data_IF_704032003327
#
_entry.id   IF_704032003327
#
_cell.length_a   1.000
_cell.length_b   1.000
_cell.length_c   1.000
_cell.angle_alpha   90.00
_cell.angle_beta   90.00
_cell.angle_gamma   90.00
#
_symmetry.space_group_name_H-M   'P 1'
#
loop_
_entity.id
_entity.type
_entity.pdbx_description
1 polymer ?
#
# COMPACT_ATOMS: atom_id res chain seq x y z
N UNK A 1 9.12 -32.15 48.03
CA UNK A 1 8.89 -32.78 46.76
C UNK A 1 8.16 -31.13 46.17
N UNK A 2 7.96 -29.83 46.22
CA UNK A 2 7.64 -29.06 45.35
C UNK A 2 8.60 -28.28 44.80
N UNK A 3 9.87 -28.12 46.06
CA UNK A 3 11.62 -27.50 45.45
C UNK A 3 11.85 -27.97 43.86
N UNK A 4 11.81 -29.56 44.01
CA UNK A 4 11.93 -30.23 42.65
C UNK A 4 11.68 -29.78 41.34
N UNK A 5 9.78 -29.86 41.04
CA UNK A 5 9.04 -28.99 40.46
C UNK A 5 9.37 -27.79 40.33
N UNK A 6 9.51 -26.50 40.93
CA UNK A 6 10.46 -25.33 41.00
C UNK A 6 11.33 -25.19 39.36
N UNK A 7 12.37 -26.45 40.16
CA UNK A 7 13.47 -26.11 39.26
C UNK A 7 13.03 -26.95 37.96
N UNK A 8 12.56 -27.75 37.71
CA UNK A 8 12.36 -28.52 36.52
C UNK A 8 11.69 -27.96 35.71
N UNK A 9 10.20 -27.01 36.04
CA UNK A 9 9.75 -25.60 35.72
C UNK A 9 10.81 -24.93 34.70
N UNK A 10 11.74 -24.23 35.69
CA UNK A 10 12.43 -23.30 35.16
C UNK A 10 13.86 -23.50 34.45
N UNK A 11 14.00 -25.00 34.20
CA UNK A 11 14.94 -25.55 33.18
C UNK A 11 13.70 -25.72 31.80
N UNK A 12 12.71 -25.79 31.80
CA UNK A 12 11.61 -26.45 30.58
C UNK A 12 11.57 -24.45 30.01
N UNK A 13 11.85 -24.33 30.67
CA UNK A 13 11.01 -22.76 30.69
C UNK A 13 12.55 -22.24 29.49
N UNK A 14 13.81 -22.01 30.31
CA UNK A 14 14.67 -22.12 30.16
C UNK A 14 15.24 -22.63 28.74
N UNK A 15 14.29 -23.88 28.47
CA UNK A 15 14.91 -24.82 27.30
C UNK A 15 14.08 -24.17 26.08
N UNK A 16 13.04 -23.85 26.49
CA UNK A 16 11.66 -23.49 25.34
C UNK A 16 12.46 -21.78 24.63
N UNK A 17 12.71 -20.89 25.82
CA UNK A 17 13.13 -19.74 25.78
C UNK A 17 14.16 -19.32 24.29
N UNK A 18 15.23 -20.49 24.82
CA UNK A 18 16.17 -20.94 24.19
C UNK A 18 16.06 -21.15 22.81
N UNK A 19 15.20 -22.09 22.37
CA UNK A 19 14.79 -22.86 21.38
C UNK A 19 14.13 -21.67 20.35
N UNK A 20 13.09 -21.03 21.31
CA UNK A 20 12.96 -19.73 20.22
C UNK A 20 13.46 -18.87 19.71
N UNK A 21 14.73 -18.94 20.70
CA UNK A 21 15.68 -17.57 20.10
C UNK A 21 16.67 -18.24 19.39
N UNK A 22 17.46 -19.65 19.40
CA UNK A 22 17.68 -20.31 18.20
C UNK A 22 17.02 -20.73 16.73
N UNK A 23 15.24 -21.07 17.01
CA UNK A 23 14.49 -21.01 15.62
C UNK A 23 14.60 -19.02 15.46
N UNK A 24 14.63 -18.37 15.98
CA UNK A 24 14.74 -17.05 15.27
C UNK A 24 16.14 -16.25 14.73
N UNK A 25 17.42 -17.00 15.31
CA UNK A 25 18.86 -16.84 14.60
C UNK A 25 18.86 -17.56 13.50
N UNK A 26 18.07 -18.78 13.30
CA UNK A 26 18.23 -19.58 11.68
C UNK A 26 17.21 -19.32 10.77
N UNK A 27 16.05 -18.12 10.95
CA UNK A 27 15.50 -17.54 10.07
C UNK A 27 16.08 -16.91 9.54
N UNK A 28 16.83 -16.15 10.46
CA UNK A 28 17.72 -14.55 9.57
C UNK A 28 18.62 -15.43 8.67
N UNK A 29 19.47 -16.32 9.34
CA UNK A 29 20.54 -17.54 8.93
C UNK A 29 20.16 -17.73 7.21
N UNK A 30 18.90 -18.29 7.62
CA UNK A 30 18.37 -18.86 6.41
C UNK A 30 17.62 -17.98 5.14
N UNK A 31 17.55 -16.51 4.96
CA UNK A 31 17.28 -15.83 4.57
C UNK A 31 18.93 -15.34 3.89
N UNK A 32 19.51 -15.36 4.62
CA UNK A 32 21.04 -14.85 3.62
C UNK A 32 21.42 -16.02 3.26
N UNK A 33 21.63 -17.30 3.56
CA UNK A 33 21.53 -18.29 2.69
C UNK A 33 20.47 -18.44 1.16
N UNK A 34 19.60 -18.66 1.22
CA UNK A 34 18.44 -18.29 0.61
C UNK A 34 19.04 -16.95 -0.62
N UNK A 35 19.30 -15.90 0.24
CA UNK A 35 20.09 -15.01 -0.49
C UNK A 35 21.16 -15.44 -1.54
N UNK A 36 22.22 -16.49 -0.97
CA UNK A 36 23.08 -16.77 -2.04
C UNK A 36 22.59 -17.71 -2.83
N UNK A 37 21.49 -18.61 -2.48
CA UNK A 37 21.11 -19.86 -3.18
C UNK A 37 20.34 -18.96 -4.56
N UNK A 38 19.83 -17.61 -4.20
CA UNK A 38 18.98 -17.20 -5.01
C UNK A 38 20.06 -16.26 -6.26
N UNK A 39 21.34 -15.81 -5.56
CA UNK A 39 22.14 -15.06 -6.24
C UNK A 39 23.27 -16.56 -7.22
N UNK A 40 22.89 -17.68 -6.73
CA UNK A 40 23.63 -18.68 -7.53
C UNK A 40 22.46 -19.26 -8.39
N UNK A 41 21.56 -19.07 -8.36
CA UNK A 41 20.06 -19.81 -9.47
C UNK A 41 19.77 -18.46 -10.45
N UNK A 42 20.26 -17.16 -10.16
CA UNK A 42 19.89 -16.06 -10.81
C UNK A 42 21.19 -16.34 -11.70
N UNK A 43 22.68 -16.08 -11.84
CA UNK A 43 23.87 -16.35 -11.90
C UNK A 43 23.40 -17.68 -12.89
N UNK A 44 22.74 -18.38 -12.81
CA UNK A 44 22.63 -19.49 -13.72
C UNK A 44 21.17 -19.58 -14.57
N UNK A 45 20.28 -18.67 -14.17
CA UNK A 45 19.16 -19.06 -14.70
C UNK A 45 19.26 -17.55 -16.13
N UNK A 46 20.10 -16.80 -16.41
CA UNK A 46 20.37 -15.90 -17.37
C UNK A 46 20.84 -16.35 -18.67
N UNK A 47 20.82 -18.09 -18.40
CA UNK A 47 21.02 -18.46 -19.59
C UNK A 47 19.64 -19.31 -20.47
N UNK A 48 18.84 -19.36 -19.60
CA UNK A 48 17.10 -20.08 -19.80
C UNK A 48 16.07 -19.46 -20.18
N UNK A 49 16.01 -18.35 -19.60
CA UNK A 49 14.63 -17.43 -19.27
C UNK A 49 14.55 -16.39 -20.50
N UNK A 50 15.02 -16.59 -21.30
CA UNK A 50 14.15 -15.82 -22.63
C UNK A 50 13.30 -16.45 -23.39
N UNK A 51 12.02 -16.20 -22.78
CA UNK A 51 10.50 -16.47 -23.02
C UNK A 51 9.88 -15.77 -22.53
N UNK A 52 9.56 -14.52 -23.61
CA UNK A 52 8.08 -13.40 -22.83
C UNK A 52 7.85 -12.03 -21.90
N UNK A 53 9.11 -11.80 -22.01
CA UNK A 53 8.71 -10.32 -21.76
C UNK A 53 8.85 -9.81 -23.44
N UNK A 54 7.47 -9.45 -23.39
CA UNK A 54 6.71 -8.33 -24.98
C UNK A 54 7.88 -7.22 -24.38
N UNK A 55 8.98 -6.54 -25.64
CA UNK A 55 9.80 -5.27 -25.48
C UNK A 55 8.45 -4.22 -25.89
N UNK A 56 8.25 -3.79 -24.41
CA UNK A 56 7.34 -2.49 -23.99
C UNK A 56 8.34 -2.23 -22.33
N UNK A 57 9.44 -1.33 -22.79
CA UNK A 57 9.64 -0.05 -21.85
C UNK A 57 10.15 -0.51 -20.74
N UNK A 58 11.20 -1.42 -20.50
CA UNK A 58 11.39 -2.22 -19.34
C UNK A 58 12.27 -0.85 -18.56
N UNK A 59 11.19 -0.51 -17.78
CA UNK A 59 12.04 0.66 -16.61
C UNK A 59 12.20 0.26 -15.26
N UNK A 60 12.26 -1.34 -15.28
CA UNK A 60 12.87 -1.79 -13.82
C UNK A 60 13.97 -2.57 -14.88
N UNK A 61 14.66 -2.48 -15.68
CA UNK A 61 15.91 -2.61 -16.01
C UNK A 61 16.23 -4.21 -16.01
N UNK A 62 15.03 -5.46 -15.94
CA UNK A 62 14.71 -6.53 -16.17
C UNK A 62 14.75 -7.06 -14.55
N UNK A 63 14.75 -6.24 -13.56
CA UNK A 63 14.65 -7.00 -12.18
C UNK A 63 12.73 -7.19 -11.72
N UNK A 64 12.78 -8.01 -11.14
CA UNK A 64 11.53 -8.22 -10.48
C UNK A 64 11.52 -8.92 -9.09
N UNK A 65 10.14 -8.94 -8.38
CA UNK A 65 10.39 -9.17 -6.86
C UNK A 65 11.35 -8.70 -6.28
N UNK A 66 11.99 -10.00 -5.88
CA UNK A 66 12.71 -9.54 -4.53
C UNK A 66 14.28 -8.96 -5.22
N UNK A 67 14.46 -9.38 -6.18
CA UNK A 67 15.86 -8.26 -6.67
C UNK A 67 15.19 -6.84 -6.83
N UNK A 68 14.52 -6.39 -7.36
CA UNK A 68 13.48 -4.83 -7.63
C UNK A 68 13.48 -4.21 -6.32
N UNK A 69 12.97 -5.04 -5.36
CA UNK A 69 13.32 -4.63 -3.87
C UNK A 69 14.09 -4.38 -3.24
N UNK A 70 15.05 -4.93 -3.27
CA UNK A 70 16.42 -4.54 -2.92
C UNK A 70 17.24 -3.16 -4.07
N UNK A 71 17.06 -3.15 -4.89
CA UNK A 71 17.52 -2.29 -5.89
C UNK A 71 17.06 -0.80 -5.58
N UNK A 72 15.46 -0.77 -5.37
CA UNK A 72 15.03 0.13 -5.16
C UNK A 72 15.36 0.67 -3.72
N UNK A 73 15.37 -0.20 -2.51
CA UNK A 73 16.15 -0.09 -1.37
C UNK A 73 17.46 0.79 -1.47
N UNK A 74 18.41 0.98 -2.82
CA UNK A 74 19.54 1.06 -2.34
C UNK A 74 20.63 0.31 -1.83
N UNK A 75 20.03 -1.21 -1.97
CA UNK A 75 20.60 -2.43 -1.08
C UNK A 75 21.49 -3.36 -1.85
N UNK A 76 21.32 -2.64 -3.09
CA UNK A 76 22.01 -3.65 -4.39
C UNK A 76 23.02 -3.06 -5.06
N UNK A 77 24.05 -3.84 -4.87
CA UNK A 77 25.42 -3.57 -4.63
C UNK A 77 26.38 -2.82 -6.52
N UNK A 78 25.03 -2.21 -7.15
CA UNK A 78 25.22 -1.66 -8.69
C UNK A 78 24.22 -0.69 -8.43
N UNK A 79 24.85 0.18 -8.80
CA UNK A 79 24.00 2.06 -9.21
C UNK A 79 23.39 1.66 -10.09
N UNK A 80 22.12 1.50 -9.78
CA UNK A 80 21.20 1.47 -10.21
C UNK A 80 20.33 2.70 -10.24
N UNK A 81 20.28 3.77 -11.18
CA UNK A 81 19.45 4.73 -11.00
C UNK A 81 18.01 4.44 -11.44
N UNK A 82 16.64 4.67 -10.64
CA UNK A 82 15.58 4.41 -11.21
C UNK A 82 14.71 5.92 -11.39
N UNK A 83 14.16 5.76 -12.26
CA UNK A 83 13.24 6.77 -12.71
C UNK A 83 12.27 7.37 -11.81
N UNK A 84 11.75 8.39 -11.93
CA UNK A 84 10.40 8.83 -10.95
C UNK A 84 9.41 7.86 -11.46
N UNK A 85 9.68 7.74 -12.05
CA UNK A 85 8.00 7.00 -13.50
C UNK A 85 8.14 5.35 -12.35
N UNK A 86 9.53 4.53 -12.86
CA UNK A 86 9.56 3.60 -12.16
C UNK A 86 9.27 3.68 -10.56
N UNK A 87 9.87 4.62 -10.04
CA UNK A 87 9.58 4.48 -8.58
C UNK A 87 8.33 4.35 -7.88
N UNK A 88 6.95 5.79 -8.64
CA UNK A 88 5.92 5.81 -8.61
C UNK A 88 5.15 4.67 -9.57
N UNK A 89 4.98 3.80 -10.24
CA UNK A 89 4.89 2.45 -10.54
C UNK A 89 5.30 1.36 -9.36
N UNK A 90 6.47 1.23 -8.63
CA UNK A 90 6.55 0.64 -7.66
C UNK A 90 5.94 0.87 -6.09
N UNK A 91 5.62 1.75 -6.08
CA UNK A 91 5.05 1.94 -4.71
C UNK A 91 3.33 1.58 -5.33
N UNK A 92 2.42 1.86 -6.13
CA UNK A 92 1.34 1.91 -6.40
C UNK A 92 0.97 -0.26 -6.44
N UNK A 93 2.29 -1.30 -6.83
CA UNK A 93 2.39 -2.17 -6.47
C UNK A 93 2.66 -2.66 -4.83
N UNK A 94 3.66 -2.20 -4.45
CA UNK A 94 3.51 -1.98 -2.68
C UNK A 94 2.38 -2.25 -2.14
N UNK A 95 1.91 -0.78 -2.43
CA UNK A 95 0.10 -0.60 -1.79
C UNK A 95 -0.81 -1.57 -2.04
N UNK A 96 -0.44 -2.03 -3.25
CA UNK A 96 -1.42 -3.13 -3.68
C UNK A 96 -1.22 -4.98 -2.99
N UNK A 97 -0.14 -4.77 -3.15
CA UNK A 97 0.54 -5.87 -2.25
C UNK A 97 0.01 -5.94 -1.12
N UNK A 98 0.48 -4.56 0.01
CA UNK A 98 0.25 -4.80 1.33
C UNK A 98 -1.35 -5.14 1.14
N UNK A 99 -2.05 -4.20 0.17
CA UNK A 99 -3.69 -4.85 0.91
C UNK A 99 -4.01 -5.92 0.70
N UNK A 100 -3.42 -6.72 -0.69
CA UNK A 100 -3.90 -8.32 -0.90
C UNK A 100 -3.04 -9.02 0.27
N UNK A 101 -2.40 -8.66 1.20
CA UNK A 101 -2.05 -9.39 2.12
C UNK A 101 -2.76 -9.01 3.08
N UNK A 102 -3.36 -8.06 3.54
CA UNK A 102 -4.73 -7.56 4.58
C UNK A 102 -6.10 -8.33 4.34
N UNK A 103 -6.00 -8.46 3.24
CA UNK A 103 -7.06 -9.45 2.45
C UNK A 103 -7.48 -10.69 2.68
N UNK A 104 -6.39 -11.33 2.50
CA UNK A 104 -5.84 -12.75 3.09
C UNK A 104 -5.96 -12.92 4.85
N UNK A 105 -5.46 -12.02 5.36
CA UNK A 105 -5.67 -11.96 6.61
C UNK A 105 -6.91 -11.68 7.18
N UNK A 106 -8.25 -11.17 6.70
CA UNK A 106 -9.61 -11.13 6.71
C UNK A 106 -10.40 -12.29 6.38
N UNK A 107 -9.81 -12.62 5.58
CA UNK A 107 -9.89 -14.64 5.28
C UNK A 107 -9.53 -15.42 5.71
N UNK A 108 -8.52 -15.28 6.64
CA UNK A 108 -8.41 -16.18 7.37
C UNK A 108 -7.37 -16.99 7.04
N UNK A 109 -6.64 -16.58 6.33
CA UNK A 109 -5.30 -17.25 5.51
C UNK A 109 -4.06 -16.80 6.11
N UNK A 110 -3.45 -18.25 6.58
CA UNK A 110 -2.03 -18.15 7.42
C UNK A 110 -1.03 -17.96 6.39
N UNK A 111 -1.07 -18.12 5.14
CA UNK A 111 -0.26 -18.95 4.15
C UNK A 111 0.79 -17.48 4.51
N UNK A 112 2.14 -17.81 4.57
CA UNK A 112 3.07 -16.81 4.64
C UNK A 112 3.75 -16.82 2.98
N UNK A 113 3.03 -16.62 2.18
CA UNK A 113 3.38 -16.24 0.71
C UNK A 113 4.30 -14.07 0.63
N UNK A 114 5.80 -14.55 0.55
CA UNK A 114 6.69 -13.53 0.27
C UNK A 114 5.80 -12.63 -1.21
N UNK A 115 6.18 -13.97 -2.08
CA UNK A 115 5.96 -13.28 -3.32
C UNK A 115 4.46 -13.68 -3.95
N UNK A 116 3.88 -12.41 -4.91
CA UNK A 116 2.25 -12.05 -5.33
C UNK A 116 2.26 -11.81 -6.92
N UNK A 117 1.58 -11.77 -7.52
CA UNK A 117 1.91 -11.79 -8.96
C UNK A 117 0.30 -10.11 -8.99
N UNK A 118 0.89 -8.81 -9.23
CA UNK A 118 0.14 -7.58 -9.04
C UNK A 118 -0.16 -7.74 -10.43
N UNK A 119 -1.85 -7.78 -10.00
CA UNK A 119 -2.37 -7.28 -11.67
C UNK A 119 -2.36 -5.39 -11.84
N UNK A 120 -1.59 -5.43 -13.02
CA UNK A 120 -1.72 -3.70 -13.12
C UNK A 120 -2.47 -3.11 -14.86
N UNK A 121 -2.52 -2.04 -14.75
CA UNK A 121 -3.23 -1.68 -16.33
C UNK A 121 -2.15 -2.26 -17.23
N UNK A 122 -0.71 -2.13 -16.71
CA UNK A 122 0.25 -2.68 -17.41
C UNK A 122 0.50 -3.80 -17.87
N UNK A 123 -0.08 -4.65 -17.10
CA UNK A 123 0.22 -5.77 -16.67
C UNK A 123 0.50 -6.99 -15.72
N UNK A 124 0.92 -8.04 -15.41
CA UNK A 124 1.47 -8.55 -14.20
C UNK A 124 2.75 -8.03 -13.58
N UNK A 125 2.76 -7.75 -12.90
CA UNK A 125 4.15 -7.56 -12.11
C UNK A 125 4.75 -8.32 -11.03
N UNK A 126 5.17 -9.12 -11.22
CA UNK A 126 5.29 -10.00 -9.77
C UNK A 126 6.52 -9.18 -8.57
N UNK A 127 5.69 -8.96 -7.64
CA UNK A 127 5.89 -8.63 -6.29
C UNK A 127 6.45 -9.18 -5.04
N UNK A 128 7.38 -8.36 -4.73
CA UNK A 128 7.97 -9.17 -3.65
C UNK A 128 8.13 -8.09 -1.75
N UNK A 129 7.46 -8.79 -0.50
CA UNK A 129 7.85 -8.24 0.33
C UNK A 129 8.54 -8.92 1.47
N UNK A 130 9.20 -8.29 1.94
CA UNK A 130 9.72 -8.81 3.01
C UNK A 130 9.15 -10.00 4.33
N UNK A 131 9.84 -10.98 4.35
CA UNK A 131 9.05 -12.00 5.13
C UNK A 131 8.34 -11.63 6.71
N UNK A 132 9.39 -10.60 7.44
CA UNK A 132 8.83 -10.03 8.19
C UNK A 132 7.71 -9.02 8.22
N UNK A 133 7.63 -8.07 7.43
CA UNK A 133 6.84 -8.04 6.66
C UNK A 133 5.25 -8.12 6.78
N UNK A 134 5.14 -9.40 5.88
CA UNK A 134 3.77 -10.32 5.62
C UNK A 134 3.61 -10.92 6.71
N UNK A 135 4.06 -11.21 7.57
CA UNK A 135 4.07 -12.20 9.09
C UNK A 135 3.53 -11.22 9.94
N UNK A 136 4.08 -9.86 10.05
CA UNK A 136 3.16 -9.45 10.77
C UNK A 136 2.33 -8.35 10.31
N UNK A 137 1.49 -8.34 9.08
CA UNK A 137 0.35 -7.57 8.10
C UNK A 137 -0.49 -8.73 8.87
N UNK A 138 -0.12 -10.62 8.17
CA UNK A 138 -1.25 -10.95 8.38
C UNK A 138 -1.49 -11.43 9.89
N UNK A 139 -0.89 -11.41 10.79
CA UNK A 139 -1.32 -11.45 12.14
C UNK A 139 -1.82 -10.38 12.81
N UNK A 140 -1.57 -9.20 12.06
CA UNK A 140 -2.21 -8.03 13.03
C UNK A 140 -3.50 -7.96 12.04
N UNK A 141 -3.22 -8.17 10.51
CA UNK A 141 -4.61 -8.34 10.01
C UNK A 141 -5.88 -8.75 10.49
N UNK A 142 -5.44 -10.37 11.09
CA UNK A 142 -6.19 -10.89 11.05
C UNK A 142 -6.34 -11.05 12.55
N UNK A 143 -5.98 -9.64 13.74
CA UNK A 143 -6.72 -9.74 14.64
C UNK A 143 -7.50 -8.35 14.35
N UNK A 144 -6.90 -7.80 13.65
CA UNK A 144 -8.68 -6.59 13.11
C UNK A 144 -9.53 -7.15 12.22
N UNK A 145 -9.46 -8.11 11.50
CA UNK A 145 -10.48 -8.68 10.93
C UNK A 145 -11.50 -9.73 12.31
N UNK A 146 -10.86 -9.69 13.39
CA UNK A 146 -11.71 -10.15 14.45
C UNK A 146 -12.29 -9.19 15.52
N UNK A 147 -11.39 -7.92 15.23
CA UNK A 147 -12.04 -6.82 16.39
C UNK A 147 -11.59 -5.15 15.13
N UNK A 148 -12.14 -5.00 14.87
CA UNK A 148 -11.78 -3.72 14.11
C UNK A 148 -11.50 -2.47 14.18
N UNK A 149 -12.02 -2.48 15.82
CA UNK A 149 -11.40 -0.91 16.75
C UNK A 149 -10.68 -1.51 17.40
N UNK A 150 -9.55 -2.64 17.23
CA UNK A 150 -8.10 -2.90 17.89
C UNK A 150 -7.02 -2.13 17.60
N UNK A 151 -6.92 -1.13 18.51
CA UNK A 151 -6.21 0.17 17.86
C UNK A 151 -4.72 -0.15 18.10
N UNK A 152 -4.67 -1.00 18.62
CA UNK A 152 -2.90 -1.82 19.08
C UNK A 152 -2.73 -2.43 17.43
N UNK A 153 -3.47 -3.68 16.80
CA UNK A 153 -3.17 -3.76 15.55
C UNK A 153 -3.19 -2.81 14.21
N UNK A 154 -4.17 -1.65 14.20
CA UNK A 154 -3.92 -0.65 13.68
C UNK A 154 -2.79 -0.31 13.75
N UNK A 155 -2.21 0.36 14.64
CA UNK A 155 -0.98 0.83 15.34
C UNK A 155 0.28 0.14 14.66
N UNK A 156 0.25 -1.52 15.08
CA UNK A 156 1.25 -2.06 14.54
C UNK A 156 1.54 -2.48 13.28
N UNK A 157 -0.13 -2.59 12.49
CA UNK A 157 -0.32 -2.29 10.91
C UNK A 157 0.95 -1.13 10.50
N UNK A 158 0.21 -0.04 10.77
CA UNK A 158 0.44 1.08 10.64
C UNK A 158 1.95 1.55 10.61
N UNK A 159 2.99 1.15 11.92
CA UNK A 159 3.89 0.99 12.06
C UNK A 159 4.92 -0.18 11.03
N UNK A 160 4.01 -1.18 10.74
CA UNK A 160 5.32 -1.75 9.83
C UNK A 160 4.91 -1.15 8.26
N UNK A 161 3.64 -0.90 7.89
CA UNK A 161 3.87 -0.22 6.45
C UNK A 161 4.65 0.97 6.51
N UNK A 162 5.10 1.73 7.72
CA UNK A 162 5.72 2.85 7.86
C UNK A 162 6.84 2.76 7.64
N UNK A 163 7.45 1.83 8.01
CA UNK A 163 9.21 1.07 8.43
C UNK A 163 9.60 0.94 6.89
N UNK A 164 8.57 0.22 5.91
CA UNK A 164 8.75 -0.26 4.90
C UNK A 164 8.81 0.71 3.72
N UNK A 165 7.83 1.52 4.01
CA UNK A 165 7.85 2.53 3.03
C UNK A 165 9.22 3.72 3.13
N UNK A 166 9.56 4.05 4.22
CA UNK A 166 10.88 4.35 4.27
C UNK A 166 11.99 3.85 4.16
N UNK A 167 12.33 2.75 4.27
CA UNK A 167 13.34 1.33 3.70
C UNK A 167 13.07 1.67 2.40
N UNK A 168 12.41 1.97 1.42
CA UNK A 168 12.06 2.27 -0.03
C UNK A 168 12.52 3.70 -0.38
N UNK A 169 12.61 4.42 0.71
CA UNK A 169 12.30 6.33 0.45
C UNK A 169 11.03 6.93 0.06
N UNK A 170 10.13 6.31 0.07
CA UNK A 170 8.54 6.61 0.14
C UNK A 170 7.97 7.39 1.36
N UNK A 171 7.10 8.12 1.22
CA UNK A 171 6.25 8.12 2.17
C UNK A 171 4.76 7.78 2.28
N UNK A 172 4.29 7.37 3.41
CA UNK A 172 3.70 6.07 4.14
C UNK A 172 2.20 6.72 3.58
N UNK A 173 1.32 6.35 2.78
CA UNK A 173 -0.11 6.65 2.62
C UNK A 173 -1.10 6.43 4.07
N UNK A 174 -1.55 7.43 4.47
CA UNK A 174 -1.74 7.77 6.21
C UNK A 174 -3.60 6.94 5.67
N UNK A 175 -4.00 6.82 4.25
CA UNK A 175 -5.45 6.61 4.00
C UNK A 175 -5.18 5.04 3.65
N UNK A 176 -4.61 4.14 3.60
CA UNK A 176 -4.39 3.03 3.81
C UNK A 176 -4.79 1.50 3.97
N UNK A 177 -5.67 1.89 5.54
CA UNK A 177 -6.70 1.46 6.47
C UNK A 177 -8.34 1.77 6.12
N UNK A 178 -8.45 2.83 5.67
CA UNK A 178 -9.74 3.35 5.23
C UNK A 178 -10.23 3.49 6.29
N UNK A 179 -9.00 4.50 7.24
CA UNK A 179 -9.51 4.45 8.66
C UNK A 179 -9.67 6.08 9.16
N UNK A 180 -9.35 6.85 8.26
CA UNK A 180 -9.85 8.38 8.33
C UNK A 180 -11.38 8.58 7.58
N UNK A 181 -11.56 7.63 7.33
CA UNK A 181 -13.19 8.18 6.62
C UNK A 181 -13.93 8.46 7.55
N UNK A 182 -14.25 8.37 9.02
CA UNK A 182 -15.03 8.61 9.82
C UNK A 182 -14.87 9.98 10.49
N UNK A 183 -13.70 10.68 10.12
CA UNK A 183 -13.81 12.20 10.42
C UNK A 183 -14.04 13.25 9.65
N UNK A 184 -13.75 12.32 8.11
CA UNK A 184 -14.59 13.78 6.98
C UNK A 184 -15.99 13.28 6.70
N UNK A 185 -16.66 12.59 7.19
CA UNK A 185 -18.34 12.20 6.58
C UNK A 185 -18.88 13.93 7.15
N UNK A 186 -18.28 14.62 8.20
CA UNK A 186 -19.42 15.56 8.47
C UNK A 186 -19.26 17.06 7.08
N UNK A 187 -17.76 16.94 6.44
CA UNK A 187 -17.78 17.66 5.14
C UNK A 187 -18.73 17.57 3.74
N UNK A 188 -20.08 17.25 3.82
CA UNK A 188 -20.65 17.44 2.77
C UNK A 188 -20.13 18.67 1.98
N UNK A 189 -19.26 18.64 1.15
CA UNK A 189 -19.12 19.67 -0.06
C UNK A 189 -19.91 19.27 -0.84
N UNK A 190 -21.07 20.28 -1.51
CA UNK A 190 -21.66 20.08 -2.15
C UNK A 190 -21.70 20.73 -3.11
N UNK A 191 -20.92 19.94 -4.23
CA UNK A 191 -20.43 19.68 -5.15
C UNK A 191 -21.47 19.14 -6.13
N UNK A 192 -22.38 19.76 -6.46
CA UNK A 192 -23.86 19.05 -7.20
C UNK A 192 -24.78 20.80 -7.31
N UNK A 193 -24.74 21.51 -7.04
CA UNK A 193 -25.83 22.69 -7.30
C UNK A 193 -25.06 24.22 -7.98
N UNK A 194 -24.43 24.25 -8.17
CA UNK A 194 -23.68 25.90 -9.02
C UNK A 194 -23.61 25.76 -10.59
N UNK A 195 -24.26 24.93 -10.78
CA UNK A 195 -24.51 24.92 -12.48
C UNK A 195 -25.98 25.27 -13.03
N UNK A 196 -27.01 24.68 -12.14
CA UNK A 196 -28.15 25.56 -12.50
C UNK A 196 -28.82 26.71 -11.81
N UNK A 197 -28.07 27.18 -10.95
CA UNK A 197 -28.61 28.35 -10.55
C UNK A 197 -27.71 29.53 -11.27
N UNK A 198 -26.62 29.45 -12.07
CA UNK A 198 -25.99 30.68 -12.84
C UNK A 198 -26.88 30.66 -14.25
N UNK A 199 -27.95 29.65 -14.52
CA UNK A 199 -28.64 29.85 -15.91
C UNK A 199 -29.78 30.22 -15.47
N UNK A 200 -30.71 30.22 -14.20
CA UNK A 200 -31.45 30.77 -13.60
C UNK A 200 -31.59 32.11 -13.77
N UNK A 201 -30.39 32.75 -13.01
CA UNK A 201 -30.04 34.47 -13.00
C UNK A 201 -30.00 34.92 -14.31
N UNK A 202 -29.17 34.32 -15.16
CA UNK A 202 -29.08 35.11 -16.60
C UNK A 202 -30.46 35.61 -17.39
N UNK A 203 -30.98 34.58 -16.91
CA UNK A 203 -32.72 34.15 -17.99
C UNK A 203 -33.42 35.01 -17.10
N UNK A 204 -33.45 35.68 -15.68
CA UNK A 204 -34.16 36.51 -14.96
C UNK A 204 -33.61 38.26 -15.45
N UNK A 205 -32.12 38.79 -15.50
CA UNK A 205 -31.76 39.80 -15.76
C UNK A 205 -31.97 40.34 -17.03
N UNK A 206 -32.13 38.85 -18.41
CA UNK A 206 -32.61 39.58 -19.20
C UNK A 206 -33.88 39.74 -19.50
N UNK A 207 -35.13 39.44 -18.70
CA UNK A 207 -36.45 39.87 -18.66
C UNK A 207 -36.65 40.91 -17.75
N UNK A 208 -35.72 41.40 -16.91
CA UNK A 208 -36.69 42.87 -16.03
C UNK A 208 -35.56 44.11 -17.38
N UNK A 209 -35.00 44.17 -17.78
CA UNK A 209 -34.16 45.09 -18.86
C UNK A 209 -35.08 45.22 -20.04
N UNK A 210 -36.32 43.83 -20.46
CA UNK A 210 -37.30 44.26 -21.46
C UNK A 210 -38.30 44.91 -21.23
N UNK A 211 -38.78 45.47 -19.86
CA UNK A 211 -39.86 45.39 -19.32
C UNK A 211 -40.11 47.18 -19.27
N UNK A 212 -38.69 47.91 -18.56
CA UNK A 212 -38.82 48.96 -18.31
C UNK A 212 -38.39 49.92 -19.86
N UNK A 213 -38.14 49.26 -20.79
CA UNK A 213 -38.41 50.03 -22.38
C UNK A 213 -39.75 50.65 -22.93
N UNK A 214 -40.79 50.16 -22.39
CA UNK A 214 -42.31 50.32 -22.66
C UNK A 214 -43.18 50.81 -21.74
N UNK A 215 -42.60 51.77 -21.24
CA UNK A 215 -43.34 52.69 -20.38
C UNK A 215 -43.48 53.43 -19.84
N UNK A 216 -43.53 54.92 -21.50
CA UNK A 216 -43.78 56.70 -20.80
C UNK A 216 -44.53 56.59 -22.15
N UNK A 217 -46.15 57.20 -20.65
CA UNK A 217 -47.21 57.71 -22.08
C UNK A 217 -46.43 59.10 -21.89
N UNK A 218 -46.82 59.52 -22.94
CA UNK A 218 -46.51 61.19 -23.09
C UNK A 218 -47.87 61.76 -22.84
N UNK A 219 -48.16 62.50 -22.39
CA UNK A 219 -49.20 62.92 -21.86
C UNK A 219 -48.92 64.56 -21.76
N UNK A 220 -48.84 65.70 -22.78
CA UNK A 220 -49.26 67.04 -22.15
C UNK A 220 -48.01 67.98 -22.69
N UNK A 221 -48.32 68.47 -24.00
CA UNK A 221 -47.29 70.04 -24.20
C UNK A 221 -48.94 70.64 -24.91
N UNK A 222 -49.50 71.88 -23.95
CA UNK A 222 -50.17 72.56 -25.02
C UNK A 222 -49.91 73.41 -25.73
N UNK A 223 -50.36 73.98 -27.10
CA UNK A 223 -50.72 75.38 -27.61
C UNK A 223 -51.47 74.97 -29.13
#
# INVERSE_FOLDING_TARGET
MHGLLLLTALLIMGFIGYGLYQLNQRVMRLEEKKRQIVRQKSAKDDGLKATNTKKGDDIFHELEGEELFYALAGEYHRELEFSEDARKRFELVLRKHVLEVLEKAKEGQRALDSKTIIQTLRGPVPSWLPQDVVSSLLVQGGLLAKNPQDERAIQSIRSTIDRLYTQLGYHSPDDLLGLDDDESRGAELPYGKEKEEKEEKEEKEEKEEKEESKGVPSADGIA
#
